data_IF_421338215507
#
_entry.id   IF_421338215507
#
_cell.length_a   1.000
_cell.length_b   1.000
_cell.length_c   1.000
_cell.angle_alpha   90.00
_cell.angle_beta   90.00
_cell.angle_gamma   90.00
#
_symmetry.space_group_name_H-M   'P 1'
#
loop_
_entity.id
_entity.type
_entity.pdbx_description
1 polymer ?
#
# COMPACT_ATOMS: atom_id res chain seq x y z
N UNK A 1 11.74 18.39 11.01
CA UNK A 1 11.43 17.15 9.42
C UNK A 1 11.62 15.99 9.23
N UNK A 2 10.77 15.56 8.33
CA UNK A 2 10.76 14.34 8.19
C UNK A 2 11.73 14.26 7.68
N UNK A 3 12.47 12.75 7.75
CA UNK A 3 13.54 12.11 7.15
C UNK A 3 13.32 11.78 5.79
N UNK A 4 12.45 11.52 5.29
CA UNK A 4 11.82 11.12 4.17
C UNK A 4 10.79 12.01 2.96
N UNK A 5 11.31 11.82 2.28
CA UNK A 5 10.55 12.75 1.17
C UNK A 5 9.12 12.83 0.74
N UNK A 6 8.78 11.57 0.76
CA UNK A 6 7.54 10.74 0.49
C UNK A 6 6.83 9.62 0.87
N UNK A 7 6.14 9.46 1.38
CA UNK A 7 5.60 7.84 1.24
C UNK A 7 4.79 7.08 0.14
N UNK A 8 5.16 5.82 0.10
CA UNK A 8 4.59 4.96 -1.26
C UNK A 8 4.27 3.76 -0.35
N UNK A 9 3.14 3.04 -1.24
CA UNK A 9 2.68 2.28 -1.08
C UNK A 9 2.48 1.29 -1.91
N UNK A 10 3.88 0.16 -1.80
CA UNK A 10 3.77 -0.67 -3.60
C UNK A 10 2.72 -2.17 -3.13
N UNK A 11 2.08 -2.45 -4.00
CA UNK A 11 1.11 -3.46 -3.89
C UNK A 11 1.51 -4.41 -5.19
N UNK A 12 1.73 -5.79 -4.56
CA UNK A 12 2.73 -6.65 -5.34
C UNK A 12 4.15 -6.95 -5.24
N UNK A 13 4.92 -6.03 -3.87
CA UNK A 13 5.99 -5.60 -3.61
C UNK A 13 7.28 -7.36 -3.67
N UNK A 14 6.50 -8.11 -3.77
CA UNK A 14 7.39 -9.69 -3.49
C UNK A 14 7.39 -9.85 -4.89
N UNK A 15 6.94 -9.04 -5.99
CA UNK A 15 7.19 -9.83 -7.45
C UNK A 15 8.21 -8.95 -8.31
N UNK A 16 8.57 -9.74 -9.24
CA UNK A 16 9.97 -8.53 -10.03
C UNK A 16 9.63 -7.57 -10.12
N UNK A 17 8.60 -6.70 -10.89
CA UNK A 17 8.62 -5.57 -11.05
C UNK A 17 8.32 -4.61 -10.09
N UNK A 18 7.62 -4.64 -8.65
CA UNK A 18 7.17 -4.63 -7.29
C UNK A 18 8.07 -4.33 -6.48
N UNK A 19 9.41 -5.29 -6.44
CA UNK A 19 10.56 -5.42 -5.79
C UNK A 19 11.49 -4.58 -6.33
N UNK A 20 11.70 -4.54 -7.98
CA UNK A 20 12.69 -3.46 -8.41
C UNK A 20 11.86 -2.05 -8.01
N UNK A 21 10.41 -1.57 -7.69
CA UNK A 21 10.15 -0.65 -7.28
C UNK A 21 10.34 0.23 -5.75
N UNK A 22 10.29 -0.98 -5.33
CA UNK A 22 10.59 -0.60 -3.47
C UNK A 22 11.97 -0.57 -3.62
N UNK A 23 12.80 -0.68 -3.97
CA UNK A 23 14.14 -0.39 -4.06
C UNK A 23 14.57 0.69 -4.82
N UNK A 24 14.04 1.18 -5.96
CA UNK A 24 13.91 2.60 -6.31
C UNK A 24 13.85 3.59 -5.87
N UNK A 25 12.47 3.54 -5.07
CA UNK A 25 12.01 4.28 -4.01
C UNK A 25 12.57 4.12 -2.80
N UNK A 26 12.74 3.06 -1.95
CA UNK A 26 14.00 3.94 -1.38
C UNK A 26 15.26 4.28 -1.44
N UNK A 27 15.54 4.30 -2.15
CA UNK A 27 16.90 4.90 -3.14
C UNK A 27 16.57 6.30 -3.63
N UNK A 28 15.45 7.06 -3.46
CA UNK A 28 14.84 8.12 -3.56
C UNK A 28 14.64 8.71 -2.29
N UNK A 29 14.80 7.94 -1.60
CA UNK A 29 14.45 8.46 -0.09
C UNK A 29 12.65 8.69 0.61
N UNK A 30 12.19 7.82 0.21
CA UNK A 30 10.87 7.41 0.44
C UNK A 30 10.67 6.41 1.75
N UNK A 31 9.75 6.55 2.09
CA UNK A 31 9.28 5.77 3.45
C UNK A 31 8.27 4.60 2.16
N UNK A 32 8.50 3.08 2.15
CA UNK A 32 7.79 2.53 1.42
C UNK A 32 7.50 1.22 2.53
N UNK A 33 5.82 1.46 2.61
CA UNK A 33 5.06 0.23 2.63
C UNK A 33 5.26 -1.22 1.49
N UNK A 34 5.51 -2.29 1.25
CA UNK A 34 5.34 -2.70 0.49
C UNK A 34 4.60 -4.38 1.28
N UNK A 35 3.29 -4.57 -0.16
CA UNK A 35 2.70 -5.32 -0.04
C UNK A 35 2.41 -6.43 -0.77
N UNK A 36 2.20 -8.09 -0.54
CA UNK A 36 1.87 -8.98 -1.47
C UNK A 36 1.48 -10.20 -0.14
N UNK A 37 0.86 -11.26 -1.19
CA UNK A 37 0.67 -12.40 -0.97
C UNK A 37 1.68 -13.27 0.10
N UNK A 38 3.17 -13.07 -0.66
CA UNK A 38 3.81 -13.78 0.25
C UNK A 38 5.50 -12.48 0.73
N UNK A 39 6.16 -12.89 0.94
CA UNK A 39 7.85 -12.20 1.23
C UNK A 39 8.29 -12.39 0.02
N UNK A 40 9.17 -11.58 -0.45
CA UNK A 40 9.91 -11.86 -1.90
C UNK A 40 10.70 -13.67 -1.47
N UNK A 41 11.22 -13.96 -2.39
CA UNK A 41 11.74 -15.50 -2.48
C UNK A 41 13.02 -15.41 -2.77
N UNK A 42 13.59 -14.43 -3.36
CA UNK A 42 14.70 -14.17 -3.85
C UNK A 42 15.67 -13.22 -3.37
N UNK A 43 15.37 -12.44 -2.54
CA UNK A 43 15.75 -11.51 -2.00
C UNK A 43 15.25 -10.83 -0.70
N UNK A 44 15.83 -10.38 0.67
CA UNK A 44 15.34 -9.21 1.17
C UNK A 44 14.63 -8.14 1.14
N UNK A 45 13.38 -7.69 1.14
CA UNK A 45 12.71 -6.67 0.75
C UNK A 45 13.53 -5.32 1.54
N UNK A 46 13.71 -4.54 0.41
CA UNK A 46 14.01 -3.02 1.15
C UNK A 46 13.13 -2.10 1.51
N UNK A 47 11.86 -2.62 1.35
CA UNK A 47 10.49 -1.79 2.29
C UNK A 47 10.93 -1.82 3.51
N UNK A 48 10.61 -0.45 4.03
CA UNK A 48 10.46 -0.08 5.80
C UNK A 48 9.03 -0.82 6.47
N UNK A 49 8.20 -1.19 5.50
CA UNK A 49 7.50 -2.07 6.48
C UNK A 49 6.85 -2.72 5.17
N UNK A 50 6.52 -4.25 5.52
CA UNK A 50 6.48 -5.42 4.27
C UNK A 50 4.89 -6.36 5.52
N UNK A 51 3.99 -5.84 4.56
CA UNK A 51 2.72 -6.65 5.30
C UNK A 51 2.06 -7.99 3.94
N UNK A 52 1.80 -8.50 4.65
CA UNK A 52 1.49 -9.93 4.02
C UNK A 52 0.35 -10.03 4.03
N UNK A 53 -0.71 -10.53 2.69
CA UNK A 53 -2.28 -10.66 2.86
C UNK A 53 -2.95 -10.78 1.13
N UNK A 54 -3.98 -11.08 1.43
CA UNK A 54 -4.14 -11.18 -0.05
C UNK A 54 -4.98 -9.86 -0.52
N UNK A 55 -4.80 -9.17 -1.57
CA UNK A 55 -5.79 -7.79 -2.13
C UNK A 55 -7.34 -8.23 -2.30
N UNK A 56 -7.52 -9.80 -2.71
CA UNK A 56 -8.60 -9.30 -3.29
C UNK A 56 -9.67 -9.77 -1.81
N UNK A 57 -9.62 -9.51 -0.33
CA UNK A 57 -9.84 -9.01 0.32
C UNK A 57 -10.23 -8.22 0.76
N UNK A 58 -11.26 -7.20 0.36
CA UNK A 58 -11.56 -6.06 0.03
C UNK A 58 -10.80 -4.72 1.91
N UNK A 59 -11.91 -5.77 2.69
CA UNK A 59 -10.88 -5.20 4.03
C UNK A 59 -9.67 -5.51 4.62
N UNK A 60 -8.91 -6.30 3.56
CA UNK A 60 -7.11 -6.15 3.75
C UNK A 60 -6.55 -4.99 3.09
N UNK A 61 -7.22 -4.52 1.89
CA UNK A 61 -7.15 -3.32 1.18
C UNK A 61 -7.23 -2.49 2.12
N UNK A 62 -8.73 -1.89 2.49
CA UNK A 62 -8.55 -0.92 3.32
C UNK A 62 -7.84 -1.20 4.50
N UNK A 63 -7.28 -1.65 5.06
CA UNK A 63 -6.46 -1.53 6.20
C UNK A 63 -4.77 -1.32 5.45
N UNK A 64 -3.98 -1.57 4.43
CA UNK A 64 -3.18 -1.32 3.63
C UNK A 64 -2.81 -0.02 3.66
N UNK A 65 -4.17 0.77 3.08
CA UNK A 65 -4.03 1.72 2.58
C UNK A 65 -4.00 2.54 3.30
N UNK A 66 -4.15 2.21 4.39
CA UNK A 66 -4.43 3.40 5.76
C UNK A 66 -3.04 3.66 6.40
N UNK A 67 -2.47 4.80 6.33
CA UNK A 67 -1.28 5.17 6.88
C UNK A 67 -1.24 5.56 8.13
N UNK A 68 -1.86 4.73 9.25
CA UNK A 68 -1.94 5.64 10.71
C UNK A 68 -0.20 5.45 10.95
N UNK A 69 -0.04 7.07 11.50
CA UNK A 69 1.45 7.55 11.49
C UNK A 69 1.77 6.73 12.68
N UNK A 70 3.33 6.23 12.03
CA UNK A 70 3.81 5.11 12.54
C UNK A 70 4.54 5.25 13.64
N UNK A 71 4.38 4.79 14.84
CA UNK A 71 4.21 4.92 16.39
C UNK A 71 5.47 4.65 16.62
N UNK A 72 6.57 4.60 15.49
CA UNK A 72 8.03 4.99 15.80
C UNK A 72 8.40 6.15 15.00
N UNK A 73 8.83 6.96 15.61
CA UNK A 73 9.45 8.60 15.91
C UNK A 73 9.46 9.19 14.55
N UNK A 74 8.45 8.99 13.29
CA UNK A 74 8.42 9.79 12.20
C UNK A 74 7.37 10.76 12.48
N UNK A 75 6.08 10.63 13.60
CA UNK A 75 5.58 11.47 13.63
C UNK A 75 5.64 12.00 14.62
N UNK A 76 6.45 12.31 15.74
CA UNK A 76 6.53 12.94 16.92
C UNK A 76 5.75 14.47 16.91
N UNK A 77 5.97 15.41 15.89
CA UNK A 77 5.43 16.42 15.85
C UNK A 77 4.26 16.45 15.38
N UNK A 78 3.26 15.64 14.76
CA UNK A 78 2.20 15.70 14.72
C UNK A 78 0.95 14.85 15.52
N UNK A 79 1.06 15.12 16.45
CA UNK A 79 -0.04 14.62 17.83
C UNK A 79 -1.25 14.13 17.23
N UNK A 80 -2.26 14.56 16.23
CA UNK A 80 -3.40 14.03 15.93
C UNK A 80 -3.84 13.73 14.67
N UNK A 81 -2.57 13.46 14.03
CA UNK A 81 -3.28 12.71 11.99
C UNK A 81 -3.02 11.47 12.66
N UNK A 82 -4.73 10.90 13.01
CA UNK A 82 -4.88 9.68 13.35
C UNK A 82 -4.95 8.82 12.16
N UNK A 83 -5.28 9.41 10.68
CA UNK A 83 -5.38 8.42 9.46
C UNK A 83 -5.20 9.29 8.14
N UNK A 84 -3.71 8.90 7.87
CA UNK A 84 -3.36 9.53 6.62
C UNK A 84 -3.60 8.32 5.29
N UNK A 85 -3.49 9.08 4.09
CA UNK A 85 -2.53 8.22 2.92
C UNK A 85 -1.48 8.56 2.46
N UNK A 86 -0.76 7.28 1.72
CA UNK A 86 0.08 7.47 0.90
C UNK A 86 0.29 8.80 0.59
N UNK A 87 1.17 9.04 -0.55
CA UNK A 87 1.65 10.08 -1.31
C UNK A 87 1.60 9.41 -2.68
N UNK A 88 1.91 8.38 -2.62
CA UNK A 88 1.66 7.52 -3.65
C UNK A 88 1.77 6.15 -3.56
N UNK A 89 0.70 5.33 -4.75
CA UNK A 89 0.57 4.20 -5.08
C UNK A 89 0.66 3.48 -5.79
N UNK A 90 1.36 2.69 -5.84
CA UNK A 90 1.95 1.66 -6.83
C UNK A 90 1.64 -0.01 -7.26
N UNK A 91 0.31 0.17 -8.05
CA UNK A 91 -0.50 -1.27 -7.57
C UNK A 91 -0.10 -1.88 -9.21
N UNK A 92 0.80 -3.12 -8.88
CA UNK A 92 1.58 -4.27 -8.94
C UNK A 92 1.39 -5.51 -9.21
N UNK A 93 -0.32 -5.88 -7.96
CA UNK A 93 -0.68 -7.02 -7.81
C UNK A 93 -1.41 -7.36 -8.72
N UNK A 94 -1.28 -8.33 -9.46
CA UNK A 94 -1.99 -9.16 -10.11
C UNK A 94 -2.07 -10.81 -9.30
N UNK A 95 -3.52 -11.66 -10.07
CA UNK A 95 -3.32 -13.06 -10.00
C UNK A 95 -2.67 -13.18 -11.59
N UNK A 96 -1.40 -13.59 -11.49
CA UNK A 96 -0.35 -14.54 -12.42
C UNK A 96 0.56 -15.47 -11.63
N UNK A 97 0.32 -16.78 -12.01
CA UNK A 97 0.78 -17.73 -12.55
C UNK A 97 1.99 -17.98 -13.44
N UNK A 98 2.73 -19.09 -13.60
CA UNK A 98 3.22 -19.51 -14.52
C UNK A 98 2.81 -19.50 -15.61
N UNK A 99 3.83 -19.57 -16.99
CA UNK A 99 3.44 -19.92 -18.03
C UNK A 99 2.29 -20.51 -18.17
N UNK A 100 2.53 -21.82 -17.66
CA UNK A 100 1.55 -23.04 -18.10
C UNK A 100 0.15 -22.48 -16.79
N UNK A 101 0.18 -21.93 -16.36
CA UNK A 101 -1.03 -21.62 -15.27
C UNK A 101 -1.92 -20.28 -16.10
N UNK A 102 -1.05 -19.43 -17.17
CA UNK A 102 -1.69 -18.54 -18.08
C UNK A 102 -2.03 -19.02 -19.05
N UNK A 103 -1.65 -19.71 -19.55
CA UNK A 103 -1.66 -20.53 -21.10
C UNK A 103 -2.55 -21.73 -21.35
N UNK A 104 -3.27 -22.26 -20.12
CA UNK A 104 -3.57 -23.48 -20.34
C UNK A 104 -5.24 -23.05 -20.58
N UNK A 105 -5.51 -22.01 -20.51
CA UNK A 105 -7.47 -21.52 -20.79
C UNK A 105 -7.85 -22.43 -19.62
N UNK A 106 -7.60 -22.84 -18.66
CA UNK A 106 -8.32 -23.41 -17.77
C UNK A 106 -8.45 -22.21 -16.51
N UNK A 107 -7.62 -21.68 -16.32
CA UNK A 107 -7.53 -20.52 -14.79
C UNK A 107 -8.39 -19.03 -15.25
N UNK A 108 -8.33 -19.14 -17.04
CA UNK A 108 -8.97 -17.38 -16.98
C UNK A 108 -9.91 -16.90 -16.48
N UNK A 109 -11.08 -17.00 -16.14
CA UNK A 109 -11.92 -16.58 -15.25
C UNK A 109 -11.42 -16.12 -13.61
N UNK A 110 -10.87 -17.06 -13.33
CA UNK A 110 -9.86 -16.95 -12.12
C UNK A 110 -9.13 -16.06 -11.99
N UNK A 111 -8.19 -15.54 -13.15
CA UNK A 111 -7.11 -14.89 -13.05
C UNK A 111 -7.95 -13.71 -13.40
N UNK A 112 -8.90 -13.27 -14.37
CA UNK A 112 -9.46 -12.32 -15.01
C UNK A 112 -9.89 -12.02 -13.39
N UNK A 113 -10.63 -12.70 -12.47
CA UNK A 113 -12.02 -12.07 -11.75
C UNK A 113 -10.83 -11.29 -10.37
N UNK A 114 -10.07 -12.48 -9.72
CA UNK A 114 -8.79 -11.66 -9.16
C UNK A 114 -8.72 -10.54 -9.71
N UNK A 115 -7.71 -10.08 -10.79
CA UNK A 115 -6.87 -9.03 -10.86
C UNK A 115 -7.97 -8.41 -11.27
N UNK A 116 -9.30 -8.36 -11.44
CA UNK A 116 -10.49 -7.21 -11.79
C UNK A 116 -10.66 -6.75 -9.94
N UNK A 117 -10.97 -7.33 -9.23
CA UNK A 117 -11.03 -7.55 -7.79
C UNK A 117 -10.10 -6.39 -7.29
N UNK A 118 -8.27 -7.56 -7.04
CA UNK A 118 -7.84 -6.41 -6.50
C UNK A 118 -8.05 -4.85 -7.13
N UNK A 119 -7.73 -4.83 -8.38
CA UNK A 119 -8.20 -3.54 -8.99
C UNK A 119 -9.42 -2.43 -8.23
N UNK A 120 -10.53 -2.92 -8.41
CA UNK A 120 -11.35 -2.52 -8.16
C UNK A 120 -11.48 -1.90 -6.55
N UNK A 121 -10.96 -3.23 -6.14
CA UNK A 121 -10.75 -3.04 -4.46
C UNK A 121 -9.55 -1.52 -4.21
N UNK A 122 -8.47 -1.64 -4.80
CA UNK A 122 -7.40 -0.80 -4.55
C UNK A 122 -8.24 0.89 -4.83
N UNK A 123 -9.11 0.75 -6.35
CA UNK A 123 -9.67 1.65 -6.51
C UNK A 123 -10.44 2.83 -5.65
N UNK A 124 -11.85 1.63 -5.53
CA UNK A 124 -12.39 2.16 -4.62
C UNK A 124 -12.30 2.42 -2.96
N UNK A 125 -11.19 1.89 -2.53
CA UNK A 125 -11.07 2.13 -0.53
C UNK A 125 -10.15 3.79 -0.82
N UNK A 126 -9.81 3.39 -1.71
CA UNK A 126 -8.38 4.74 -2.18
C UNK A 126 -9.80 5.96 -2.41
N UNK A 127 -10.34 5.65 -2.96
CA UNK A 127 -11.23 7.08 -3.03
C UNK A 127 -12.03 7.57 -2.29
N UNK A 128 -12.67 5.94 -1.06
CA UNK A 128 -13.17 6.68 -0.13
C UNK A 128 -12.47 7.00 1.27
N UNK A 129 -11.45 6.61 0.75
CA UNK A 129 -10.25 7.30 2.30
C UNK A 129 -9.82 8.45 1.85
N UNK A 130 -9.73 9.33 0.73
CA UNK A 130 -9.68 10.55 0.28
C UNK A 130 -10.86 11.13 0.43
N UNK A 131 -12.37 10.81 0.15
CA UNK A 131 -13.24 11.59 1.13
C UNK A 131 -13.08 11.83 2.56
N UNK A 132 -12.93 10.62 3.10
CA UNK A 132 -12.67 10.67 4.75
C UNK A 132 -11.91 11.94 4.78
N UNK A 133 -10.77 12.13 4.34
CA UNK A 133 -9.44 13.18 4.63
C UNK A 133 -9.97 14.12 4.52
N UNK A 134 -10.88 14.66 3.18
CA UNK A 134 -11.31 16.08 2.61
C UNK A 134 -12.64 16.43 2.99
N UNK A 135 -13.28 15.61 4.23
CA UNK A 135 -14.39 16.13 5.36
C UNK A 135 -13.79 16.44 6.51
N UNK A 136 -12.45 16.08 6.72
CA UNK A 136 -12.07 16.46 8.14
C UNK A 136 -11.75 17.44 8.43
N UNK A 137 -12.74 18.15 9.02
CA UNK A 137 -12.45 19.17 9.91
C UNK A 137 -11.85 19.57 10.98
N UNK A 138 -10.50 20.56 10.94
CA UNK A 138 -9.77 20.34 12.19
C UNK A 138 -10.45 21.31 13.72
N UNK A 139 -11.53 21.67 13.59
CA UNK A 139 -12.15 22.37 14.28
C UNK A 139 -12.48 21.46 15.62
N UNK A 140 -12.40 20.08 15.69
CA UNK A 140 -12.79 18.96 16.65
C UNK A 140 -11.18 19.04 17.55
N UNK A 141 -9.92 19.62 17.11
CA UNK A 141 -9.12 19.68 17.77
C UNK A 141 -8.98 20.19 18.91
N UNK A 142 -8.38 20.01 19.67
CA UNK A 142 -8.09 21.02 20.88
C UNK A 142 -6.99 22.00 20.66
N UNK A 143 -7.44 22.89 20.45
CA UNK A 143 -5.89 24.31 20.07
C UNK A 143 -4.94 23.92 21.27
N UNK A 144 -3.74 23.80 21.02
CA UNK A 144 -2.86 23.70 21.90
C UNK A 144 -2.92 25.44 22.65
N UNK A 145 -3.20 25.21 23.61
CA UNK A 145 -3.30 26.99 24.47
C UNK A 145 -1.36 27.17 24.30
N UNK A 146 -1.31 27.95 24.13
CA UNK A 146 0.19 28.86 23.88
C UNK A 146 0.95 28.61 25.37
#
# INVERSE_FOLDING_TARGET
MSEYKKTALVLGAGGFIGSHMVKHLVKEGYWVRGVDLKSPEFSETEAHEFVTGDLTERSFVKRVLEFKGYQGNFYHEIPYKMIDCFDEIYQFAADMGGAGFVFTGENDAEIMHNSVSINLHVLEETRLLNERLDHWEPEHHPKKQP
#
